data_IF_297139309096
#
_entry.id   IF_297139309096
#
_cell.length_a   1.000
_cell.length_b   1.000
_cell.length_c   1.000
_cell.angle_alpha   90.00
_cell.angle_beta   90.00
_cell.angle_gamma   90.00
#
_symmetry.space_group_name_H-M   'P 1'
#
loop_
_entity.id
_entity.type
_entity.pdbx_description
1 polymer ?
#
# COMPACT_ATOMS: atom_id res chain seq x y z
N UNK A 1 -7.92 18.42 8.64
CA UNK A 1 -7.88 17.66 7.44
C UNK A 1 -6.87 17.08 6.24
N UNK A 2 -6.29 16.35 5.91
CA UNK A 2 -5.61 16.30 5.06
C UNK A 2 -5.74 14.87 4.25
N UNK A 3 -5.35 14.56 2.55
CA UNK A 3 -5.38 13.68 2.21
C UNK A 3 -4.38 13.14 0.89
N UNK A 4 -4.14 12.14 1.01
CA UNK A 4 -2.92 12.15 0.10
C UNK A 4 -3.60 10.57 -0.83
N UNK A 5 -3.29 11.12 -2.29
CA UNK A 5 -3.34 9.63 -2.82
C UNK A 5 -2.46 9.63 -3.45
N UNK A 6 -1.93 8.29 -3.66
CA UNK A 6 -0.69 7.65 -4.38
C UNK A 6 -0.77 6.63 -5.06
N UNK A 7 -0.82 6.39 -6.35
CA UNK A 7 -0.48 5.13 -6.85
C UNK A 7 0.61 4.58 -6.15
N UNK A 8 1.01 2.89 -6.23
CA UNK A 8 2.14 2.55 -5.55
C UNK A 8 2.63 1.50 -6.54
N UNK A 9 1.74 1.18 -7.27
CA UNK A 9 2.32 0.63 -8.77
C UNK A 9 2.86 -1.12 -8.12
N UNK A 10 2.00 -1.46 -7.64
CA UNK A 10 2.11 -3.28 -6.49
C UNK A 10 2.98 -3.19 -5.36
N UNK A 11 3.99 -1.56 -5.40
CA UNK A 11 4.51 -2.02 -4.00
C UNK A 11 5.97 -2.18 -5.07
N UNK A 12 6.24 -2.13 -5.78
CA UNK A 12 7.99 -2.20 -6.57
C UNK A 12 8.41 -1.70 -5.56
N UNK A 13 8.54 -0.31 -5.39
CA UNK A 13 10.11 0.17 -4.51
C UNK A 13 9.58 -0.04 -3.05
N UNK A 14 9.89 -0.86 -2.77
CA UNK A 14 9.46 -1.62 -1.46
C UNK A 14 9.38 -0.55 0.30
N UNK A 15 10.89 -0.63 0.49
CA UNK A 15 11.59 -0.12 1.31
C UNK A 15 10.64 1.72 1.75
N UNK A 16 11.18 2.13 0.23
CA UNK A 16 11.04 3.90 0.31
C UNK A 16 9.36 4.08 0.56
N UNK A 17 8.70 3.06 0.17
CA UNK A 17 7.25 3.33 0.28
C UNK A 17 6.62 2.59 1.51
N UNK A 18 7.24 1.91 2.01
CA UNK A 18 7.64 1.87 3.73
C UNK A 18 7.62 2.78 4.41
N UNK A 19 8.61 3.84 4.57
CA UNK A 19 9.12 4.75 4.68
C UNK A 19 8.37 5.88 4.52
N UNK A 20 7.54 6.04 3.68
CA UNK A 20 6.55 6.97 3.62
C UNK A 20 5.46 7.12 4.27
N UNK A 21 4.35 6.29 4.34
CA UNK A 21 4.13 5.51 5.53
C UNK A 21 3.73 5.67 6.28
N UNK A 22 5.22 5.76 7.50
CA UNK A 22 5.36 5.88 8.62
C UNK A 22 5.84 7.44 9.02
N UNK A 23 6.21 8.05 7.76
CA UNK A 23 6.21 9.65 7.87
C UNK A 23 4.97 10.20 7.76
N UNK A 24 4.08 9.56 7.09
CA UNK A 24 2.83 10.12 7.03
C UNK A 24 1.41 9.62 7.69
N UNK A 25 1.73 8.91 8.73
CA UNK A 25 0.72 8.01 9.25
C UNK A 25 -0.48 8.53 9.93
N UNK A 26 -0.14 9.64 10.36
CA UNK A 26 -0.90 11.11 11.10
C UNK A 26 -1.98 11.89 9.56
N UNK A 27 -2.11 11.02 8.42
CA UNK A 27 -2.32 11.69 7.54
C UNK A 27 -4.16 11.44 8.07
N UNK A 28 -5.66 11.65 7.24
CA UNK A 28 -6.69 11.89 7.76
C UNK A 28 -6.89 10.89 6.84
N UNK A 29 -6.81 10.32 5.42
CA UNK A 29 -7.20 9.41 4.77
C UNK A 29 -6.43 9.43 3.20
N UNK A 30 -5.64 7.94 3.22
CA UNK A 30 -4.84 7.52 2.19
C UNK A 30 -5.84 7.29 0.64
N UNK A 31 -5.63 7.58 -0.22
CA UNK A 31 -6.31 7.03 -1.27
C UNK A 31 -5.52 6.27 -2.40
N UNK A 32 -5.19 4.56 -2.36
CA UNK A 32 -4.52 4.24 -2.78
C UNK A 32 -4.71 3.58 -4.00
N UNK A 33 -3.68 3.41 -5.17
CA UNK A 33 -3.98 2.94 -6.33
C UNK A 33 -3.45 1.66 -6.77
N UNK A 34 -3.25 0.75 -7.54
CA UNK A 34 -2.64 -0.55 -8.32
C UNK A 34 -2.02 -1.48 -7.06
N UNK A 35 -3.01 -1.62 -5.82
CA UNK A 35 -2.10 -2.23 -4.68
C UNK A 35 -2.89 -3.70 -5.16
N UNK A 36 -1.64 -4.50 -4.65
CA UNK A 36 -1.24 -6.04 -4.14
C UNK A 36 -2.15 -6.51 -3.05
N UNK A 37 -3.33 -7.49 -2.92
CA UNK A 37 -3.42 -8.19 -1.88
C UNK A 37 -4.22 -9.40 -2.32
N UNK A 38 -3.73 -10.45 -1.54
CA UNK A 38 -3.43 -11.58 -1.78
C UNK A 38 -3.63 -12.09 -2.96
N UNK A 39 -2.68 -11.58 -3.83
CA UNK A 39 -2.54 -12.35 -5.14
C UNK A 39 -1.61 -12.98 -5.42
N UNK A 40 -2.18 -14.08 -6.07
CA UNK A 40 -1.37 -15.64 -6.40
C UNK A 40 -0.07 -14.91 -7.45
N UNK A 41 1.39 -15.53 -7.22
CA UNK A 41 1.47 -15.53 -8.53
C UNK A 41 1.21 -16.27 -9.51
N UNK A 42 0.91 -15.47 -10.52
CA UNK A 42 1.13 -15.79 -11.93
C UNK A 42 2.57 -15.78 -12.35
N UNK A 43 3.28 -16.97 -12.96
CA UNK A 43 4.69 -16.87 -12.71
C UNK A 43 4.97 -15.59 -14.27
N UNK A 44 4.98 -14.24 -13.53
CA UNK A 44 5.41 -13.75 -15.28
C UNK A 44 6.78 -12.49 -14.47
N UNK A 45 8.05 -12.89 -14.85
CA UNK A 45 9.40 -12.60 -14.24
C UNK A 45 9.65 -11.26 -14.26
N UNK A 46 9.18 -10.59 -13.47
CA UNK A 46 9.07 -9.35 -12.53
C UNK A 46 9.41 -9.68 -10.94
N UNK A 47 10.61 -9.80 -10.55
CA UNK A 47 11.65 -10.07 -9.50
C UNK A 47 10.58 -9.01 -8.37
N UNK A 48 10.14 -8.57 -8.60
CA UNK A 48 9.68 -6.74 -7.88
C UNK A 48 8.29 -6.89 -7.05
N UNK A 49 7.39 -7.89 -7.50
CA UNK A 49 5.91 -7.76 -7.22
C UNK A 49 6.22 -8.35 -5.48
N UNK A 50 5.17 -7.22 -4.98
CA UNK A 50 5.13 -7.45 -3.32
C UNK A 50 3.88 -7.74 -3.20
N UNK A 51 3.54 -9.30 -3.09
CA UNK A 51 2.05 -9.80 -4.12
C UNK A 51 0.67 -9.57 -2.20
N UNK A 52 1.31 -8.81 -1.58
CA UNK A 52 0.74 -8.63 -0.15
C UNK A 52 1.04 -7.26 0.24
N UNK A 53 1.48 -5.91 -0.41
CA UNK A 53 1.91 -4.62 -0.15
C UNK A 53 1.04 -4.30 0.90
N UNK A 54 -0.82 -4.72 0.79
CA UNK A 54 -2.02 -4.31 1.38
C UNK A 54 -1.58 -4.48 2.95
N UNK A 55 -0.96 -5.44 3.23
CA UNK A 55 -0.70 -6.15 4.77
C UNK A 55 0.23 -5.29 5.42
N UNK A 56 1.33 -5.18 4.44
CA UNK A 56 2.62 -4.10 5.60
C UNK A 56 2.03 -2.93 5.59
N UNK A 57 0.85 -2.52 4.59
CA UNK A 57 0.93 -0.86 4.78
C UNK A 57 0.09 -0.89 5.70
N UNK A 58 -1.24 -1.67 6.04
CA UNK A 58 -2.25 -2.08 7.48
C UNK A 58 -1.37 -2.21 8.54
N UNK A 59 -0.45 -2.89 8.29
CA UNK A 59 0.57 -2.92 9.27
C UNK A 59 0.85 -1.90 10.20
N UNK A 60 1.64 -0.70 9.04
CA UNK A 60 2.15 0.64 9.53
C UNK A 60 0.80 1.30 10.15
N UNK A 61 -0.32 1.47 9.34
CA UNK A 61 -1.41 2.13 9.42
C UNK A 61 -1.92 1.82 10.39
N UNK A 62 -2.35 0.85 11.61
CA UNK A 62 -2.94 0.40 12.12
C UNK A 62 -4.32 1.39 12.79
N UNK A 63 -4.04 2.22 13.07
CA UNK A 63 -4.93 2.94 13.52
C UNK A 63 -6.27 3.78 12.38
N UNK A 64 -5.88 3.62 11.07
CA UNK A 64 -6.37 4.07 9.49
C UNK A 64 -7.29 2.48 9.42
N UNK A 65 -8.78 2.92 9.24
CA UNK A 65 -9.78 2.12 8.95
C UNK A 65 -9.86 1.73 7.24
N UNK A 66 -10.09 0.69 7.05
CA UNK A 66 -10.22 0.34 6.03
C UNK A 66 -11.24 0.14 4.95
N UNK A 67 -11.93 1.25 4.18
CA UNK A 67 -12.85 1.34 3.66
C UNK A 67 -13.34 0.33 2.83
N UNK A 68 -14.22 -0.33 2.86
CA UNK A 68 -14.46 -1.48 1.81
C UNK A 68 -15.65 -0.62 0.94
N UNK A 69 -15.52 -0.97 -0.22
CA UNK A 69 -16.56 -0.64 -1.39
C UNK A 69 -16.81 1.21 -1.38
N UNK A 70 -16.47 1.23 -2.97
CA UNK A 70 -16.90 2.33 -3.49
C UNK A 70 -17.04 1.62 -5.36
#
# INVERSE_FOLDING_TARGET
MKIITLNIWGGRIHRPLLEFFERYKLVDIFCLQEIYHRSKKVVVEDKGDQLNIFSDIQNILKGHMRIKNI
#
